data_IF_332185817013
#
_entry.id   IF_332185817013
#
_cell.length_a   1.000
_cell.length_b   1.000
_cell.length_c   1.000
_cell.angle_alpha   90.00
_cell.angle_beta   90.00
_cell.angle_gamma   90.00
#
_symmetry.space_group_name_H-M   'P 1'
#
loop_
_entity.id
_entity.type
_entity.pdbx_description
1 polymer ?
#
# COMPACT_ATOMS: atom_id res chain seq x y z
N UNK A 1 4.64 4.69 13.70
CA UNK A 1 4.74 3.17 13.19
C UNK A 1 3.23 3.13 12.88
N UNK A 2 3.05 2.30 11.27
CA UNK A 2 1.50 2.57 10.86
C UNK A 2 1.36 0.97 10.46
N UNK A 3 2.20 -0.22 10.82
CA UNK A 3 2.04 -1.85 10.75
C UNK A 3 0.38 -1.80 11.58
N UNK A 4 0.35 -1.65 12.55
CA UNK A 4 -0.21 -2.36 13.24
C UNK A 4 -1.94 -1.56 12.82
N UNK A 5 -2.07 -0.33 12.42
CA UNK A 5 -2.97 0.39 12.06
C UNK A 5 -3.76 -0.08 11.25
N UNK A 6 -3.00 -0.50 9.76
CA UNK A 6 -3.44 -0.97 8.51
C UNK A 6 -4.09 -2.24 8.67
N UNK A 7 -5.28 -2.17 7.46
CA UNK A 7 -5.67 -3.48 7.39
C UNK A 7 -5.17 -3.85 6.83
N UNK A 8 -5.12 -3.59 5.00
CA UNK A 8 -4.12 -3.72 4.20
C UNK A 8 -4.43 -2.54 2.78
N UNK A 9 -3.56 -3.07 2.14
CA UNK A 9 -3.45 -2.43 0.38
C UNK A 9 -4.23 -2.27 -0.63
N UNK A 10 -5.08 -1.84 -0.57
CA UNK A 10 -6.42 -1.48 -1.39
C UNK A 10 -5.81 -1.96 -2.72
N UNK A 11 -5.02 -0.69 -3.55
CA UNK A 11 -4.59 -0.61 -4.86
C UNK A 11 -3.13 0.30 -4.74
N UNK A 12 -2.86 -0.07 -5.77
CA UNK A 12 -1.43 1.22 -6.36
C UNK A 12 -1.88 1.34 -7.65
N UNK A 13 -1.86 3.11 -7.82
CA UNK A 13 -2.33 3.63 -9.20
C UNK A 13 -0.77 4.44 -9.30
N UNK A 14 -0.79 4.69 -10.68
CA UNK A 14 0.20 5.53 -11.30
C UNK A 14 -0.05 6.71 -11.79
N UNK A 15 0.37 7.48 -11.39
CA UNK A 15 0.08 8.92 -11.84
C UNK A 15 0.79 9.54 -12.94
N UNK A 16 1.11 10.64 -13.33
CA UNK A 16 1.33 11.06 -14.94
C UNK A 16 3.29 11.19 -14.85
N UNK A 17 3.39 11.64 -13.78
CA UNK A 17 4.97 11.92 -13.77
C UNK A 17 5.56 10.81 -13.11
N UNK A 18 5.05 9.61 -13.45
CA UNK A 18 5.67 8.36 -12.78
C UNK A 18 5.38 8.03 -11.50
N UNK A 19 4.68 8.64 -10.63
CA UNK A 19 5.27 8.46 -9.35
C UNK A 19 3.84 7.10 -8.98
N UNK A 20 3.96 6.26 -8.01
CA UNK A 20 3.15 5.89 -7.32
C UNK A 20 2.43 5.79 -6.15
N UNK A 21 0.70 6.22 -6.12
CA UNK A 21 0.49 6.61 -4.98
C UNK A 21 -0.30 5.21 -4.29
N UNK A 22 -0.21 4.45 -3.36
CA UNK A 22 -0.67 3.80 -2.79
C UNK A 22 -2.21 3.92 -1.95
N UNK A 23 -3.71 3.04 -2.27
CA UNK A 23 -4.67 3.46 -1.19
C UNK A 23 -4.22 2.50 -0.13
N UNK A 24 -3.97 2.79 1.26
CA UNK A 24 -4.39 2.26 2.55
C UNK A 24 -5.40 2.01 2.90
N UNK A 25 -5.80 0.91 3.37
CA UNK A 25 -7.02 0.96 3.96
C UNK A 25 -6.64 0.10 5.65
N UNK A 26 -7.37 1.47 6.35
CA UNK A 26 -6.84 1.06 7.86
C UNK A 26 -8.06 0.82 8.77
N UNK A 27 -7.46 -0.16 9.87
CA UNK A 27 -8.47 -0.51 10.82
C UNK A 27 -9.47 -0.35 11.47
N UNK A 28 -9.45 1.61 11.34
CA UNK A 28 -10.99 2.31 11.76
C UNK A 28 -11.80 2.22 10.51
N UNK A 29 -11.95 0.95 9.34
CA UNK A 29 -12.34 1.59 7.81
C UNK A 29 -12.03 2.93 7.21
N UNK A 30 -11.20 3.45 7.38
CA UNK A 30 -11.14 4.58 6.43
C UNK A 30 -10.11 4.10 5.75
N UNK A 31 -10.12 4.62 4.35
CA UNK A 31 -9.14 4.69 3.18
C UNK A 31 -8.05 5.90 3.03
N UNK A 32 -6.71 6.09 2.71
CA UNK A 32 -6.57 7.23 2.60
C UNK A 32 -5.60 6.64 1.32
N UNK A 33 -4.55 7.59 0.42
CA UNK A 33 -3.34 7.72 -0.34
C UNK A 33 -2.57 8.20 -0.25
N UNK A 34 -1.48 7.47 0.09
CA UNK A 34 -0.11 8.08 0.09
C UNK A 34 0.82 7.72 -0.72
N UNK A 35 2.06 8.60 -1.26
CA UNK A 35 3.19 8.06 -2.00
C UNK A 35 3.59 6.68 -1.46
N UNK A 36 3.99 5.66 -2.55
CA UNK A 36 4.65 4.49 -2.25
C UNK A 36 5.70 4.41 -2.07
N UNK A 37 6.54 5.46 -1.77
CA UNK A 37 7.77 5.58 -0.66
C UNK A 37 7.10 6.20 0.36
N UNK A 38 6.18 7.08 1.06
CA UNK A 38 6.39 6.71 2.43
C UNK A 38 5.87 5.31 3.11
N UNK A 39 4.49 4.94 2.23
CA UNK A 39 4.31 3.01 2.79
C UNK A 39 5.25 2.20 3.12
N UNK A 40 6.25 2.20 1.79
CA UNK A 40 7.64 1.33 1.53
C UNK A 40 8.14 1.73 3.39
N UNK A 41 8.47 2.82 3.95
CA UNK A 41 8.81 2.97 4.78
C UNK A 41 7.94 2.98 6.03
N UNK A 42 6.63 3.55 6.18
CA UNK A 42 5.88 2.95 7.24
C UNK A 42 5.21 1.52 7.94
N UNK A 43 4.67 0.98 6.27
CA UNK A 43 4.32 -0.30 6.63
C UNK A 43 4.99 -1.06 5.64
N UNK A 44 6.04 -1.78 5.63
CA UNK A 44 6.84 -2.43 4.60
C UNK A 44 5.70 -3.92 4.48
N UNK A 45 5.83 -4.23 5.42
CA UNK A 45 4.74 -5.63 5.44
C UNK A 45 3.71 -5.77 5.02
N UNK A 46 3.05 -4.73 4.95
CA UNK A 46 1.22 -4.91 4.55
C UNK A 46 2.03 -4.52 3.04
N UNK A 47 2.59 -3.88 2.82
CA UNK A 47 2.80 -3.73 1.01
C UNK A 47 3.39 -4.91 0.74
N UNK A 48 4.28 -6.03 1.56
CA UNK A 48 4.99 -7.01 0.61
C UNK A 48 3.75 -8.18 0.22
N UNK A 49 2.94 -8.34 1.19
CA UNK A 49 1.67 -9.28 1.45
C UNK A 49 0.44 -8.57 0.09
N UNK A 50 0.26 -7.43 -0.44
CA UNK A 50 -0.01 -7.33 -1.02
C UNK A 50 0.46 -7.82 -2.97
N UNK A 51 1.70 -7.64 -2.53
CA UNK A 51 2.31 -7.94 -4.28
C UNK A 51 2.69 -9.58 -3.73
N UNK A 52 2.83 -10.20 -3.09
CA UNK A 52 2.72 -11.92 -3.09
C UNK A 52 1.10 -12.37 -3.34
N UNK A 53 0.43 -11.64 -3.19
CA UNK A 53 -1.24 -12.25 -2.92
C UNK A 53 -0.90 -11.82 -4.90
N UNK A 54 -0.96 -10.91 -5.34
CA UNK A 54 -1.30 -10.15 -6.84
C UNK A 54 0.23 -11.26 -7.40
N UNK A 55 1.18 -11.81 -7.22
CA UNK A 55 2.57 -12.58 -8.00
C UNK A 55 1.72 -13.62 -8.77
N UNK A 56 1.93 -13.44 -10.32
CA UNK A 56 1.77 -14.54 -10.89
C UNK A 56 2.96 -14.84 -11.73
N UNK A 57 3.38 -16.15 -11.64
CA UNK A 57 4.54 -16.77 -12.00
C UNK A 57 4.15 -16.91 -13.27
N UNK A 58 4.05 -17.00 -14.59
CA UNK A 58 4.09 -17.19 -16.23
C UNK A 58 5.47 -18.10 -16.19
#
# INVERSE_FOLDING_TARGET
>A
DWEPLVKEIETIDRVEDGTLIVFVQWKDGKTTEHPAKVVYKKCPQAMLKFYEERLRFR
#
